data_IF_524798357900
#
_entry.id   IF_524798357900
#
_cell.length_a   1.000
_cell.length_b   1.000
_cell.length_c   1.000
_cell.angle_alpha   90.00
_cell.angle_beta   90.00
_cell.angle_gamma   90.00
#
_symmetry.space_group_name_H-M   'P 1'
#
loop_
_entity.id
_entity.type
_entity.pdbx_description
1 polymer ?
#
# COMPACT_ATOMS: atom_id res chain seq x y z
N UNK A 1 -48.21 -24.65 -90.08
CA UNK A 1 -48.93 -24.53 -88.35
C UNK A 1 -47.90 -23.94 -87.47
N UNK A 2 -48.29 -23.09 -86.83
CA UNK A 2 -47.87 -22.51 -85.58
C UNK A 2 -46.63 -22.62 -85.31
N UNK A 3 -45.81 -21.36 -85.51
CA UNK A 3 -45.77 -20.31 -84.32
C UNK A 3 -46.12 -20.61 -82.67
N UNK A 4 -44.80 -20.60 -82.57
CA UNK A 4 -44.27 -20.83 -80.99
C UNK A 4 -43.63 -21.61 -80.44
N UNK A 5 -42.80 -22.08 -80.67
CA UNK A 5 -41.57 -23.06 -79.59
C UNK A 5 -40.77 -21.81 -79.24
N UNK A 6 -40.70 -21.00 -79.39
CA UNK A 6 -39.88 -19.60 -78.62
C UNK A 6 -40.47 -18.62 -78.22
N UNK A 7 -40.92 -18.76 -77.01
CA UNK A 7 -41.68 -17.83 -75.84
C UNK A 7 -41.93 -18.92 -74.60
N UNK A 8 -40.65 -19.27 -74.33
CA UNK A 8 -40.44 -18.12 -72.70
C UNK A 8 -41.38 -18.21 -72.21
N UNK A 9 -41.17 -19.42 -70.96
CA UNK A 9 -40.44 -18.84 -69.85
C UNK A 9 -41.62 -17.59 -68.79
N UNK A 10 -42.45 -18.28 -69.05
CA UNK A 10 -43.35 -18.32 -67.68
C UNK A 10 -44.92 -18.73 -67.56
N UNK A 11 -44.75 -20.06 -67.02
CA UNK A 11 -45.81 -21.09 -66.56
C UNK A 11 -45.04 -21.93 -65.64
N UNK A 12 -43.99 -21.72 -64.91
CA UNK A 12 -44.13 -22.66 -63.58
C UNK A 12 -43.54 -21.87 -62.83
N UNK A 13 -44.44 -20.93 -62.25
CA UNK A 13 -44.60 -20.27 -60.57
C UNK A 13 -45.18 -21.21 -60.28
N UNK A 14 -44.73 -22.51 -59.84
CA UNK A 14 -45.22 -23.46 -59.01
C UNK A 14 -44.00 -23.76 -57.99
N UNK A 15 -43.81 -22.63 -56.82
CA UNK A 15 -43.47 -22.67 -55.37
C UNK A 15 -42.18 -23.84 -55.54
N UNK A 16 -41.03 -23.20 -56.07
CA UNK A 16 -39.93 -24.07 -54.82
C UNK A 16 -39.84 -24.03 -53.57
N UNK A 17 -40.98 -24.95 -52.84
CA UNK A 17 -41.00 -24.49 -51.54
C UNK A 17 -39.75 -24.72 -50.60
N UNK A 18 -38.54 -23.96 -51.30
CA UNK A 18 -37.37 -24.34 -50.42
C UNK A 18 -37.64 -23.03 -49.17
N UNK A 19 -38.45 -23.64 -47.88
CA UNK A 19 -37.89 -23.39 -46.44
C UNK A 19 -36.86 -23.67 -46.63
N UNK A 20 -35.33 -22.78 -47.00
CA UNK A 20 -34.54 -22.86 -46.01
C UNK A 20 -34.36 -22.74 -44.85
N UNK A 21 -35.01 -23.06 -43.89
CA UNK A 21 -34.80 -22.62 -42.27
C UNK A 21 -33.74 -22.32 -42.15
N UNK A 22 -32.80 -21.72 -42.03
CA UNK A 22 -31.21 -21.38 -41.75
C UNK A 22 -31.54 -21.62 -40.52
N UNK A 23 -31.03 -22.73 -40.09
CA UNK A 23 -31.42 -22.74 -38.72
C UNK A 23 -29.84 -21.99 -37.91
N UNK A 24 -30.54 -21.12 -37.70
CA UNK A 24 -29.95 -20.17 -36.58
C UNK A 24 -29.39 -20.73 -35.61
N UNK A 25 -28.22 -21.21 -35.18
CA UNK A 25 -27.72 -21.88 -33.88
C UNK A 25 -26.54 -20.90 -33.52
N UNK A 26 -27.03 -20.37 -32.18
CA UNK A 26 -26.28 -19.14 -31.92
C UNK A 26 -25.64 -19.94 -30.05
N UNK A 27 -24.44 -20.24 -30.25
CA UNK A 27 -23.79 -20.79 -29.57
C UNK A 27 -23.09 -19.76 -28.72
N UNK A 28 -23.69 -19.23 -27.70
CA UNK A 28 -23.02 -18.39 -26.75
C UNK A 28 -22.07 -18.78 -25.83
N UNK A 29 -20.62 -19.22 -26.01
CA UNK A 29 -19.41 -19.82 -25.41
C UNK A 29 -19.10 -18.16 -24.16
N UNK A 30 -19.02 -18.20 -22.53
CA UNK A 30 -18.83 -17.35 -21.99
C UNK A 30 -17.43 -16.72 -22.62
N UNK A 31 -17.06 -15.82 -23.10
CA UNK A 31 -15.59 -15.42 -23.55
C UNK A 31 -15.47 -15.00 -21.83
N UNK A 32 -14.83 -15.47 -21.31
CA UNK A 32 -13.96 -15.07 -20.09
C UNK A 32 -12.68 -14.02 -20.89
N UNK A 33 -13.05 -12.68 -20.55
CA UNK A 33 -11.52 -12.55 -20.86
C UNK A 33 -11.10 -12.11 -19.46
N UNK A 34 -9.90 -12.47 -20.14
CA UNK A 34 -8.42 -13.30 -18.75
C UNK A 34 -8.86 -11.78 -18.01
N UNK A 35 -9.05 -11.70 -16.80
CA UNK A 35 -9.15 -10.41 -15.85
C UNK A 35 -7.58 -10.27 -15.61
N UNK A 36 -6.47 -9.38 -15.57
CA UNK A 36 -5.31 -9.41 -14.98
C UNK A 36 -5.69 -8.97 -13.54
N UNK A 37 -5.98 -9.54 -12.94
CA UNK A 37 -6.33 -8.96 -11.03
C UNK A 37 -5.50 -9.32 -10.89
N UNK A 38 -4.07 -8.27 -10.50
CA UNK A 38 -2.97 -7.79 -9.72
C UNK A 38 -2.95 -7.75 -8.03
N UNK A 39 -2.64 -8.65 -7.43
CA UNK A 39 -3.02 -8.38 -6.20
C UNK A 39 -2.05 -8.29 -5.64
N UNK A 40 -1.57 -6.86 -4.91
CA UNK A 40 -0.60 -6.29 -3.89
C UNK A 40 -0.40 -7.38 -3.12
N UNK A 41 0.75 -7.90 -2.15
CA UNK A 41 0.80 -8.61 -1.03
C UNK A 41 1.61 -7.42 -0.42
N UNK A 42 1.19 -7.35 0.82
CA UNK A 42 1.63 -6.55 2.19
C UNK A 42 3.02 -7.60 2.37
N UNK A 43 4.50 -6.64 2.61
CA UNK A 43 5.61 -7.52 2.76
C UNK A 43 5.90 -7.25 4.33
N UNK A 44 5.86 -8.35 4.77
CA UNK A 44 6.27 -8.44 6.69
C UNK A 44 7.89 -8.42 6.65
N UNK A 45 7.85 -7.78 8.25
CA UNK A 45 9.53 -7.96 7.92
C UNK A 45 9.90 -7.97 9.86
N UNK A 46 10.44 -8.80 9.96
CA UNK A 46 11.37 -8.48 11.43
C UNK A 46 12.11 -7.56 11.94
N UNK A 47 11.51 -6.93 12.63
CA UNK A 47 12.85 -5.82 13.20
C UNK A 47 13.70 -6.56 14.32
N UNK A 48 14.79 -6.58 13.95
CA UNK A 48 16.11 -7.15 15.14
C UNK A 48 16.67 -5.86 15.57
N UNK A 49 17.06 -5.56 17.11
CA UNK A 49 17.64 -4.75 17.65
C UNK A 49 19.16 -4.88 17.67
N UNK A 50 20.12 -4.84 17.04
CA UNK A 50 21.19 -4.46 16.76
C UNK A 50 22.17 -4.68 18.06
N UNK A 51 21.43 -3.42 19.36
CA UNK A 51 21.74 -3.42 20.48
C UNK A 51 20.85 -3.91 21.49
N UNK A 52 21.06 -4.41 22.71
CA UNK A 52 19.75 -4.34 23.76
C UNK A 52 19.88 -3.41 24.43
N UNK A 53 20.87 -2.74 24.27
CA UNK A 53 21.42 -1.70 25.70
C UNK A 53 20.83 -0.23 24.76
N UNK A 54 20.45 1.03 25.10
CA UNK A 54 19.60 1.83 24.93
C UNK A 54 20.94 2.90 24.63
N UNK A 55 21.26 3.47 23.49
CA UNK A 55 22.45 4.02 23.09
C UNK A 55 22.14 5.77 22.74
N UNK A 56 22.87 6.14 23.06
CA UNK A 56 23.14 7.72 22.72
C UNK A 56 24.20 8.43 21.84
N UNK A 57 23.83 9.31 21.11
CA UNK A 57 24.48 10.22 20.24
C UNK A 57 24.47 11.66 20.19
N UNK A 58 24.88 12.68 20.03
CA UNK A 58 24.79 13.92 20.32
C UNK A 58 25.49 14.34 18.73
N UNK A 59 24.62 15.19 17.99
CA UNK A 59 25.14 15.99 16.80
C UNK A 59 25.24 17.45 17.01
N UNK A 60 25.71 17.97 16.36
CA UNK A 60 25.57 19.86 16.26
C UNK A 60 24.91 19.46 14.45
N UNK A 61 23.45 20.09 15.00
CA UNK A 61 22.74 20.35 13.66
C UNK A 61 22.58 21.85 13.62
N UNK A 62 22.71 22.30 12.53
CA UNK A 62 22.52 23.67 11.83
C UNK A 62 23.39 24.88 12.78
N UNK A 63 24.65 23.88 12.27
CA UNK A 63 25.96 24.93 12.47
C UNK A 63 26.01 26.24 11.73
N UNK A 64 26.39 27.67 12.57
CA UNK A 64 26.18 28.66 12.00
C UNK A 64 25.04 29.50 12.04
N UNK A 65 23.19 28.85 12.15
CA UNK A 65 22.39 29.38 12.40
C UNK A 65 22.27 30.22 13.51
N UNK A 66 21.43 31.21 13.74
CA UNK A 66 21.34 32.08 15.03
C UNK A 66 20.15 31.41 15.68
N UNK A 67 19.88 31.31 17.00
CA UNK A 67 19.08 30.92 17.84
C UNK A 67 17.61 31.38 17.54
N UNK A 68 17.89 32.88 16.92
CA UNK A 68 16.56 33.88 16.91
C UNK A 68 15.79 33.70 15.13
N UNK A 69 16.91 33.01 14.58
CA UNK A 69 16.22 32.10 13.28
C UNK A 69 15.65 30.76 13.15
N UNK A 70 15.76 29.80 14.17
CA UNK A 70 15.27 28.82 14.51
C UNK A 70 13.59 28.78 14.43
N UNK A 71 12.88 28.59 13.54
CA UNK A 71 11.90 28.23 14.09
C UNK A 71 11.29 26.36 13.59
N UNK A 72 10.09 26.30 14.53
CA UNK A 72 9.62 24.43 14.96
C UNK A 72 10.36 24.43 13.89
N UNK A 73 9.78 24.05 12.76
CA UNK A 73 10.24 23.13 11.37
C UNK A 73 11.65 22.96 11.35
N UNK A 74 12.27 23.83 11.29
CA UNK A 74 14.03 23.51 11.75
C UNK A 74 13.99 22.71 12.79
N UNK A 75 13.50 22.60 13.73
CA UNK A 75 13.50 22.07 14.89
C UNK A 75 13.55 20.65 14.52
N UNK A 76 12.59 20.32 13.96
CA UNK A 76 11.75 19.25 13.77
C UNK A 76 12.78 18.67 12.81
N UNK A 77 13.17 19.25 11.78
CA UNK A 77 14.38 18.90 10.64
C UNK A 77 15.10 18.31 11.44
N UNK A 78 15.72 19.13 12.39
CA UNK A 78 17.13 18.68 12.85
C UNK A 78 17.22 17.78 13.61
N UNK A 79 15.85 17.39 14.33
CA UNK A 79 15.63 15.79 15.36
C UNK A 79 15.48 15.06 13.97
N UNK A 80 15.07 15.19 13.01
CA UNK A 80 14.99 13.69 11.47
C UNK A 80 16.85 13.39 11.29
N UNK A 81 17.46 15.01 11.08
CA UNK A 81 18.44 14.82 10.93
C UNK A 81 19.46 13.96 11.93
N UNK A 82 19.47 14.68 12.94
CA UNK A 82 19.79 13.33 13.79
C UNK A 82 19.94 12.39 13.88
N UNK A 83 18.21 11.86 14.14
CA UNK A 83 17.94 10.25 14.28
C UNK A 83 18.32 9.84 12.88
N UNK A 84 18.62 9.92 11.61
CA UNK A 84 19.35 9.65 10.24
C UNK A 84 20.99 9.38 10.70
N UNK A 85 21.48 10.28 11.44
CA UNK A 85 22.69 10.30 11.86
C UNK A 85 23.59 9.36 12.29
N UNK A 86 22.27 9.43 13.43
CA UNK A 86 22.14 8.25 15.11
C UNK A 86 22.21 6.61 13.95
N UNK A 87 20.82 6.53 13.11
CA UNK A 87 21.52 5.36 12.55
C UNK A 87 22.04 4.97 11.68
N UNK A 88 22.48 5.99 10.75
CA UNK A 88 23.80 5.62 9.74
C UNK A 88 24.98 5.35 10.58
N UNK A 89 25.33 5.83 11.85
CA UNK A 89 26.27 5.32 12.61
C UNK A 89 26.61 4.29 13.15
N UNK A 90 25.31 3.77 13.65
CA UNK A 90 24.83 2.71 14.03
C UNK A 90 25.05 1.46 13.21
N UNK A 91 24.93 2.06 12.16
CA UNK A 91 24.66 1.11 11.04
C UNK A 91 23.50 0.73 10.81
N UNK A 92 22.23 1.13 11.09
CA UNK A 92 20.54 0.07 11.72
C UNK A 92 19.97 1.04 10.86
N UNK A 93 19.04 0.65 10.56
CA UNK A 93 17.85 1.02 9.28
C UNK A 93 16.81 2.04 10.40
N UNK A 94 16.74 2.17 11.50
CA UNK A 94 16.17 2.77 12.37
C UNK A 94 16.69 2.76 13.63
N UNK A 95 16.29 3.60 14.72
CA UNK A 95 16.50 3.76 16.27
C UNK A 95 14.93 3.52 17.09
N UNK A 96 14.64 2.52 17.02
CA UNK A 96 13.12 2.44 18.09
C UNK A 96 13.21 2.77 19.45
N UNK A 97 12.27 3.41 20.02
CA UNK A 97 12.04 4.64 20.98
C UNK A 97 12.84 5.74 21.20
N UNK A 98 13.08 6.64 20.03
CA UNK A 98 14.14 7.43 19.70
C UNK A 98 13.20 8.58 20.18
N UNK A 99 14.39 8.79 21.50
CA UNK A 99 13.91 10.34 22.39
C UNK A 99 14.87 11.26 21.98
N UNK A 100 14.45 12.69 22.42
CA UNK A 100 15.21 13.64 21.76
C UNK A 100 15.82 14.61 23.02
N UNK A 101 16.58 15.36 23.21
CA UNK A 101 17.37 16.13 24.06
C UNK A 101 18.10 17.50 22.77
N UNK A 102 17.64 18.49 22.95
CA UNK A 102 17.62 19.52 22.34
C UNK A 102 18.50 20.31 23.26
N UNK A 103 19.46 21.22 22.67
CA UNK A 103 20.32 22.28 23.76
C UNK A 103 20.99 23.35 22.50
N UNK A 104 21.08 24.25 23.33
CA UNK A 104 22.12 25.53 22.08
C UNK A 104 23.36 25.09 22.45
N UNK A 105 23.72 25.56 20.69
CA UNK A 105 25.63 25.32 20.58
C UNK A 105 25.71 26.51 21.11
N UNK A 106 26.58 26.77 22.30
CA UNK A 106 26.86 28.69 21.98
C UNK A 106 28.42 28.82 21.38
N UNK A 107 28.93 28.10 20.95
CA UNK A 107 30.23 27.34 20.40
C UNK A 107 30.32 27.28 18.73
N UNK A 108 29.62 26.55 18.50
CA UNK A 108 29.40 26.11 16.82
C UNK A 108 28.18 27.29 16.32
N UNK A 109 27.57 27.84 17.59
CA UNK A 109 25.84 28.28 16.69
C UNK A 109 24.90 26.82 16.65
N UNK A 110 23.87 27.08 16.47
CA UNK A 110 23.03 26.18 16.16
C UNK A 110 22.48 24.98 17.26
N UNK A 111 22.07 23.93 17.40
CA UNK A 111 21.46 23.21 18.34
C UNK A 111 22.89 21.99 18.58
N UNK A 112 22.77 21.46 19.64
CA UNK A 112 22.96 20.29 19.47
C UNK A 112 21.09 19.19 20.32
N UNK A 113 21.71 17.98 19.18
CA UNK A 113 20.22 17.45 19.42
C UNK A 113 20.78 16.20 19.69
N UNK A 114 20.83 15.40 21.09
CA UNK A 114 21.25 14.24 21.94
C UNK A 114 19.77 13.25 21.49
N UNK A 115 19.92 12.28 20.60
CA UNK A 115 19.37 11.22 20.32
C UNK A 115 19.53 9.81 21.34
N UNK A 116 18.76 8.87 21.62
CA UNK A 116 18.71 8.17 22.82
C UNK A 116 17.75 7.27 22.26
N UNK A 117 18.27 5.96 22.20
CA UNK A 117 17.30 5.10 21.62
C UNK A 117 17.77 3.34 21.11
N UNK A 118 17.21 2.45 20.45
CA UNK A 118 17.56 1.33 20.57
C UNK A 118 18.05 0.76 18.87
N UNK A 119 19.06 0.61 18.60
CA UNK A 119 19.16 0.82 16.76
C UNK A 119 18.99 -0.75 16.45
N UNK A 120 18.14 -0.99 15.45
CA UNK A 120 17.26 -1.97 14.76
C UNK A 120 17.55 -2.07 13.28
N UNK A 121 17.52 -3.13 12.78
CA UNK A 121 17.38 -3.52 11.37
C UNK A 121 16.48 -4.37 10.75
N UNK A 122 15.79 -4.54 10.11
CA UNK A 122 14.91 -5.06 9.08
C UNK A 122 15.69 -6.59 9.09
N UNK A 123 14.80 -7.73 8.96
CA UNK A 123 15.34 -8.51 8.90
C UNK A 123 14.23 -9.79 8.09
N UNK A 124 14.70 -10.71 7.31
CA UNK A 124 13.56 -11.78 7.17
C UNK A 124 12.05 -11.19 6.60
N UNK A 125 12.46 -10.60 5.24
CA UNK A 125 11.56 -10.01 4.24
C UNK A 125 10.81 -10.72 3.14
N UNK A 126 9.64 -11.03 3.90
CA UNK A 126 8.80 -12.01 3.07
C UNK A 126 7.19 -11.58 2.49
N UNK A 127 6.68 -11.96 1.36
CA UNK A 127 5.40 -11.40 1.86
C UNK A 127 4.42 -12.10 2.77
N UNK A 128 3.25 -11.57 3.09
CA UNK A 128 2.48 -12.40 4.21
C UNK A 128 1.92 -13.43 3.75
N UNK A 129 1.75 -14.81 4.21
CA UNK A 129 1.75 -16.05 3.94
C UNK A 129 2.29 -16.48 3.05
N UNK A 130 3.40 -15.82 2.82
CA UNK A 130 4.34 -16.87 2.16
C UNK A 130 5.37 -18.07 3.03
N UNK A 131 5.17 -19.17 2.33
CA UNK A 131 6.14 -20.46 2.69
C UNK A 131 5.53 -20.66 4.13
N UNK A 132 6.93 -21.16 4.75
CA UNK A 132 6.75 -21.62 6.31
C UNK A 132 6.73 -20.09 7.26
N UNK A 133 7.22 -19.29 6.73
CA UNK A 133 7.34 -18.05 7.46
C UNK A 133 5.96 -17.53 7.56
N UNK A 134 5.24 -17.02 6.49
CA UNK A 134 4.48 -16.32 6.49
C UNK A 134 2.69 -17.15 7.28
N UNK A 135 3.00 -19.06 7.49
CA UNK A 135 1.96 -19.33 8.16
C UNK A 135 1.74 -18.97 9.51
N UNK A 136 3.00 -18.46 9.97
CA UNK A 136 2.81 -17.96 11.46
C UNK A 136 2.77 -16.41 11.21
N UNK A 137 2.91 -15.64 10.44
CA UNK A 137 2.55 -14.10 10.55
C UNK A 137 0.88 -14.24 10.91
N UNK A 138 0.26 -14.45 10.43
CA UNK A 138 -1.70 -14.69 11.07
C UNK A 138 -1.54 -14.46 12.42
N UNK A 139 -0.48 -15.24 13.67
CA UNK A 139 -0.46 -15.24 14.98
C UNK A 139 -0.77 -13.60 15.23
N UNK A 140 0.55 -13.29 14.61
CA UNK A 140 0.82 -11.29 14.96
C UNK A 140 -0.32 -10.15 14.64
N UNK A 141 -0.27 -10.56 13.04
CA UNK A 141 -1.14 -9.68 12.24
C UNK A 141 -2.74 -9.92 12.55
N UNK A 142 -3.03 -10.77 12.76
CA UNK A 142 -4.64 -10.76 12.57
C UNK A 142 -5.50 -10.55 14.12
N UNK A 143 -4.97 -10.36 15.05
CA UNK A 143 -5.42 -9.60 16.34
C UNK A 143 -4.96 -8.22 15.94
N UNK A 144 -3.61 -7.80 15.72
CA UNK A 144 -3.71 -6.13 15.08
C UNK A 144 -5.08 -5.91 14.19
N UNK A 145 -4.96 -6.26 13.09
CA UNK A 145 -6.31 -6.00 11.96
C UNK A 145 -7.79 -6.04 12.70
N UNK A 146 -8.00 -7.13 13.47
CA UNK A 146 -9.09 -7.50 14.32
C UNK A 146 -9.50 -6.07 14.93
N UNK A 147 -8.44 -6.09 15.86
CA UNK A 147 -8.11 -4.81 16.94
C UNK A 147 -8.59 -3.44 16.25
N UNK A 148 -8.01 -3.43 15.33
CA UNK A 148 -8.18 -2.11 13.88
C UNK A 148 -9.55 -1.81 13.26
N UNK A 149 -9.83 -2.94 13.41
CA UNK A 149 -11.67 -3.29 12.75
C UNK A 149 -12.48 -2.69 14.11
N UNK A 150 -12.24 -3.87 15.12
CA UNK A 150 -13.55 -2.80 16.17
C UNK A 150 -13.33 -1.64 16.33
N UNK A 151 -11.74 -0.89 16.58
CA UNK A 151 -11.71 0.60 16.64
C UNK A 151 -12.68 1.43 15.47
N UNK A 152 -12.52 0.83 14.50
CA UNK A 152 -13.04 1.68 13.24
C UNK A 152 -14.70 1.44 13.28
N UNK A 153 -15.03 -0.02 13.99
CA UNK A 153 -16.73 -0.18 13.79
C UNK A 153 -17.19 0.95 15.22
N UNK A 154 -16.38 1.39 16.38
CA UNK A 154 -16.82 1.71 17.21
C UNK A 154 -16.66 3.18 17.22
N UNK A 155 -15.71 3.97 16.17
CA UNK A 155 -15.83 5.54 16.16
C UNK A 155 -17.25 5.29 14.75
N UNK A 156 -17.32 4.72 14.28
CA UNK A 156 -18.70 4.90 13.39
C UNK A 156 -19.78 4.99 14.14
N UNK A 157 -20.14 4.03 15.41
CA UNK A 157 -21.47 4.45 16.15
C UNK A 157 -21.19 5.45 16.93
N UNK A 158 -20.17 5.73 17.40
CA UNK A 158 -19.93 7.03 17.89
C UNK A 158 -20.35 8.21 17.55
N UNK A 159 -19.80 8.48 15.57
CA UNK A 159 -20.78 9.47 15.09
C UNK A 159 -22.27 8.56 14.78
N UNK A 160 -22.51 7.92 14.56
CA UNK A 160 -23.90 7.92 14.22
C UNK A 160 -25.19 8.29 15.24
N UNK A 161 -24.58 8.04 16.91
CA UNK A 161 -25.52 8.27 17.78
C UNK A 161 -25.58 9.95 17.99
N UNK A 162 -24.10 11.00 17.38
CA UNK A 162 -24.38 12.30 17.39
C UNK A 162 -25.83 12.93 16.56
N UNK A 163 -25.78 12.05 14.96
CA UNK A 163 -26.69 12.54 15.06
C UNK A 163 -28.53 12.24 14.71
N UNK A 164 -28.46 11.52 15.84
CA UNK A 164 -29.66 10.79 15.77
C UNK A 164 -30.34 11.05 17.26
N UNK A 165 -30.33 12.58 17.66
CA UNK A 165 -31.23 13.30 18.86
C UNK A 165 -31.37 14.72 17.78
N UNK A 166 -32.47 14.50 17.24
CA UNK A 166 -33.27 16.26 16.86
C UNK A 166 -34.30 15.91 17.57
#
# INVERSE_FOLDING_TARGET
MKKLVFSMLLLCCGVLSMNAQAKFEHAQTRIQEGMSEFFVRPVVAELQMLEKECQEWTFNVLPGVSLNEINMNMLENAKANAAFKAAKLAGADIILGATFYVTNNEKMKGLDVTVRGYPGKYINFHNYGEGQHGADDSKWITPLQEGARIRAISSDQKQNKAIGNK
#
